data_IF_436429625684
#
_entry.id   IF_436429625684
#
_cell.length_a   1.000
_cell.length_b   1.000
_cell.length_c   1.000
_cell.angle_alpha   90.00
_cell.angle_beta   90.00
_cell.angle_gamma   90.00
#
_symmetry.space_group_name_H-M   'P 1'
#
loop_
_entity.id
_entity.type
_entity.pdbx_description
1 polymer ?
#
# COMPACT_ATOMS: atom_id res chain seq x y z
N UNK A 1 5.53 13.50 0.19
CA UNK A 1 7.08 12.64 -0.59
C UNK A 1 6.37 13.05 -2.04
N UNK A 2 7.47 13.21 -3.48
CA UNK A 2 6.79 13.01 -4.65
C UNK A 2 6.52 11.45 -5.19
N UNK A 3 5.34 11.65 -5.81
CA UNK A 3 4.77 10.73 -6.34
C UNK A 3 5.26 9.75 -7.67
N UNK A 4 6.73 10.10 -8.12
CA UNK A 4 7.64 9.75 -8.72
C UNK A 4 9.06 9.91 -8.47
N UNK A 5 9.79 8.88 -8.67
CA UNK A 5 11.53 9.16 -8.47
C UNK A 5 12.06 8.22 -9.51
N UNK A 6 13.25 9.22 -10.40
CA UNK A 6 13.94 8.31 -11.13
C UNK A 6 15.08 8.37 -10.31
N UNK A 7 16.01 6.91 -10.77
CA UNK A 7 17.17 6.31 -10.30
C UNK A 7 18.41 6.11 -11.29
N UNK A 8 19.09 6.64 -11.47
CA UNK A 8 20.33 6.74 -12.49
C UNK A 8 21.17 5.66 -12.10
N UNK A 9 21.46 4.52 -12.76
CA UNK A 9 22.37 3.60 -12.89
C UNK A 9 23.76 4.03 -12.94
N UNK A 10 25.23 4.02 -12.40
CA UNK A 10 26.39 4.56 -12.90
C UNK A 10 26.45 3.46 -13.78
N UNK A 11 26.41 2.52 -13.88
CA UNK A 11 26.11 1.32 -14.82
C UNK A 11 25.10 1.02 -15.59
N UNK A 12 25.00 1.16 -16.43
CA UNK A 12 23.55 0.07 -17.25
C UNK A 12 23.74 -1.37 -16.93
N UNK A 13 22.51 -2.02 -16.65
CA UNK A 13 22.46 -3.44 -16.75
C UNK A 13 22.29 -3.69 -18.46
N UNK A 14 22.32 -4.73 -18.54
CA UNK A 14 21.36 -5.19 -19.83
C UNK A 14 21.11 -6.91 -19.53
N UNK A 15 19.88 -6.82 -20.25
CA UNK A 15 19.58 -8.33 -19.72
C UNK A 15 19.04 -8.80 -20.81
N UNK A 16 19.27 -9.87 -21.78
CA UNK A 16 18.91 -10.03 -22.65
C UNK A 16 19.26 -9.32 -23.85
N UNK A 17 17.99 -8.44 -24.59
CA UNK A 17 18.42 -7.49 -25.37
C UNK A 17 17.85 -5.78 -25.08
N UNK A 18 17.45 -6.10 -24.11
CA UNK A 18 17.03 -4.47 -23.05
C UNK A 18 18.53 -4.04 -22.27
N UNK A 19 19.01 -2.90 -22.14
CA UNK A 19 19.69 -1.95 -21.67
C UNK A 19 19.33 -1.11 -20.39
N UNK A 20 18.90 -1.53 -19.21
CA UNK A 20 18.27 -0.14 -18.51
C UNK A 20 19.68 0.77 -17.81
N UNK A 21 19.00 1.99 -18.08
CA UNK A 21 20.28 3.04 -17.59
C UNK A 21 19.78 3.89 -16.44
N UNK A 22 18.78 3.54 -16.06
CA UNK A 22 17.73 4.31 -15.47
C UNK A 22 16.39 3.55 -14.75
N UNK A 23 15.58 3.52 -13.39
CA UNK A 23 14.69 3.21 -12.80
C UNK A 23 13.65 4.15 -12.96
N UNK A 24 12.20 4.44 -13.45
CA UNK A 24 11.32 5.30 -13.69
C UNK A 24 10.58 4.42 -12.07
N UNK A 25 10.53 4.76 -10.80
CA UNK A 25 9.76 4.64 -9.34
C UNK A 25 8.39 5.53 -9.83
N UNK A 26 7.36 5.26 -9.53
CA UNK A 26 5.87 5.75 -8.74
C UNK A 26 5.81 5.43 -7.68
N UNK A 27 4.36 5.95 -6.97
CA UNK A 27 4.17 5.40 -5.87
C UNK A 27 2.90 4.08 -6.40
N UNK A 28 3.14 3.21 -5.66
CA UNK A 28 2.27 1.83 -5.62
C UNK A 28 0.77 2.02 -4.66
N UNK A 29 -0.26 1.21 -5.51
CA UNK A 29 -1.55 1.70 -5.03
C UNK A 29 -2.03 -0.20 -4.30
N UNK A 30 -2.82 0.37 -3.36
CA UNK A 30 -2.65 -0.79 -2.23
C UNK A 30 -3.29 -2.21 -2.82
N UNK A 31 -3.67 -2.39 -4.17
CA UNK A 31 -3.61 -3.91 -4.40
C UNK A 31 -2.48 -4.35 -5.16
N UNK A 32 -1.43 -3.49 -5.26
CA UNK A 32 -0.36 -4.28 -5.83
C UNK A 32 1.34 -4.55 -4.55
N UNK A 33 0.61 -3.37 -3.33
CA UNK A 33 1.37 -4.25 -2.17
C UNK A 33 0.90 -5.59 -1.47
N UNK A 34 -0.64 -5.52 -1.35
CA UNK A 34 -1.39 -6.77 -1.14
C UNK A 34 -0.85 -8.04 -2.34
N UNK A 35 -0.95 -7.54 -3.43
CA UNK A 35 -0.25 -8.65 -4.78
C UNK A 35 0.66 -9.10 -4.55
N UNK A 36 1.77 -7.98 -3.92
CA UNK A 36 3.31 -8.42 -4.07
C UNK A 36 3.65 -9.25 -2.25
N UNK A 37 2.82 -8.75 -1.46
CA UNK A 37 3.29 -9.89 -0.14
C UNK A 37 2.00 -10.75 0.03
N UNK A 38 1.63 -11.23 -0.84
CA UNK A 38 0.69 -12.65 -0.66
C UNK A 38 0.85 -14.06 -0.17
N UNK A 39 2.28 -13.84 -0.88
CA UNK A 39 3.03 -15.11 -0.86
C UNK A 39 4.30 -15.28 0.08
N UNK A 40 4.17 -14.04 0.79
CA UNK A 40 5.69 -13.96 1.56
C UNK A 40 5.26 -15.38 3.12
N UNK A 41 6.10 -16.16 3.68
CA UNK A 41 5.97 -16.61 4.52
C UNK A 41 6.50 -16.73 5.75
N UNK A 42 6.86 -15.17 6.14
CA UNK A 42 7.53 -15.25 7.62
C UNK A 42 9.27 -15.17 7.30
N UNK A 43 9.96 -16.08 6.11
CA UNK A 43 11.38 -15.76 6.34
C UNK A 43 11.90 -14.77 5.43
N UNK A 44 13.11 -14.45 6.00
CA UNK A 44 13.90 -12.93 5.39
C UNK A 44 13.37 -13.23 3.85
N UNK A 45 13.92 -14.47 3.45
CA UNK A 45 13.82 -14.57 1.84
C UNK A 45 12.76 -14.08 1.38
N UNK A 46 11.43 -14.65 2.01
CA UNK A 46 10.03 -14.15 1.33
C UNK A 46 10.11 -12.64 1.57
N UNK A 47 10.42 -12.06 2.14
CA UNK A 47 10.20 -10.63 2.25
C UNK A 47 10.92 -9.43 1.85
N UNK A 48 12.41 -10.15 1.16
CA UNK A 48 13.10 -9.72 0.16
C UNK A 48 12.56 -9.93 -1.29
N UNK A 49 12.01 -11.26 -1.69
CA UNK A 49 11.28 -11.41 -2.46
C UNK A 49 9.97 -10.95 -2.84
N UNK A 50 9.17 -10.35 -2.25
CA UNK A 50 8.13 -9.49 -1.81
C UNK A 50 8.61 -8.06 -1.92
N UNK A 51 9.71 -7.96 -1.40
CA UNK A 51 9.96 -6.33 -1.83
C UNK A 51 10.50 -6.18 -3.22
N UNK A 52 11.23 -7.30 -3.85
CA UNK A 52 11.56 -7.20 -5.21
C UNK A 52 10.40 -7.08 -6.14
N UNK A 53 9.41 -7.50 -5.62
CA UNK A 53 7.83 -7.56 -6.55
C UNK A 53 7.36 -6.30 -6.48
N UNK A 54 7.12 -5.76 -5.42
CA UNK A 54 6.57 -4.18 -5.04
C UNK A 54 7.51 -3.17 -5.99
N UNK A 55 8.63 -3.38 -5.79
CA UNK A 55 9.88 -2.81 -6.67
C UNK A 55 9.45 -2.77 -8.32
N UNK A 56 9.39 -3.85 -8.78
CA UNK A 56 9.01 -4.90 -10.04
C UNK A 56 7.44 -4.09 -10.89
N UNK A 57 6.82 -3.95 -9.98
CA UNK A 57 5.40 -3.66 -10.45
C UNK A 57 5.83 -1.58 -10.54
N UNK A 58 5.89 -1.18 -9.39
CA UNK A 58 6.29 0.39 -9.37
C UNK A 58 7.21 1.19 -10.13
N UNK A 59 8.24 0.28 -10.62
CA UNK A 59 9.14 0.93 -11.83
C UNK A 59 8.54 0.15 -13.27
N UNK A 60 7.95 -0.54 -13.45
CA UNK A 60 7.68 -1.64 -14.69
C UNK A 60 8.77 -2.39 -15.54
N UNK A 61 9.37 -2.76 -14.00
CA UNK A 61 10.84 -3.33 -14.86
C UNK A 61 10.82 -4.76 -14.05
N UNK A 62 11.12 -5.95 -14.98
CA UNK A 62 10.93 -7.49 -14.76
C UNK A 62 11.75 -7.55 -13.82
N UNK A 63 11.10 -8.69 -12.98
CA UNK A 63 12.46 -9.21 -11.85
C UNK A 63 13.83 -9.72 -11.87
N UNK A 64 13.86 -10.47 -12.96
CA UNK A 64 15.31 -10.99 -13.51
C UNK A 64 16.15 -9.88 -14.03
N UNK A 65 15.59 -8.55 -14.18
CA UNK A 65 16.42 -7.39 -14.33
C UNK A 65 17.06 -7.10 -13.14
N UNK A 66 16.06 -7.29 -12.21
CA UNK A 66 15.75 -5.95 -10.85
C UNK A 66 16.80 -7.13 -10.13
N UNK A 67 17.06 -8.02 -9.97
CA UNK A 67 18.20 -9.15 -9.65
C UNK A 67 19.43 -9.00 -10.29
N UNK A 68 19.63 -8.46 -11.40
CA UNK A 68 20.95 -8.30 -11.89
C UNK A 68 21.24 -6.51 -11.76
N UNK A 69 20.65 -6.19 -10.75
CA UNK A 69 21.14 -4.92 -10.38
C UNK A 69 21.60 -4.89 -9.56
N UNK A 70 22.84 -3.65 -8.89
CA UNK A 70 23.57 -3.43 -8.03
C UNK A 70 22.30 -3.36 -6.54
N UNK A 71 22.97 -4.23 -5.48
CA UNK A 71 21.90 -4.05 -4.41
C UNK A 71 21.44 -3.12 -3.84
N UNK A 72 22.24 -1.67 -3.95
CA UNK A 72 21.94 -0.69 -3.60
C UNK A 72 21.24 0.60 -3.77
N UNK A 73 20.82 -0.11 -5.08
CA UNK A 73 19.75 0.11 -6.34
C UNK A 73 18.58 -0.74 -5.46
N UNK A 74 18.86 -1.44 -5.15
CA UNK A 74 17.35 -1.92 -4.74
C UNK A 74 16.32 -1.49 -3.38
N UNK A 75 17.91 -1.75 -2.47
CA UNK A 75 17.76 -0.76 -1.83
C UNK A 75 17.19 0.44 -1.26
N UNK A 76 17.27 0.95 -2.51
CA UNK A 76 16.94 2.81 -2.68
C UNK A 76 15.54 2.93 -3.29
N UNK A 77 15.47 1.70 -4.06
CA UNK A 77 14.01 1.68 -4.73
C UNK A 77 13.05 1.19 -3.48
N UNK A 78 13.39 0.16 -2.47
CA UNK A 78 12.66 -0.36 -1.41
C UNK A 78 12.36 1.15 -0.28
N UNK A 79 13.46 1.64 -0.04
CA UNK A 79 13.10 2.69 0.57
C UNK A 79 11.92 3.82 0.05
N UNK A 80 12.05 3.75 -1.29
CA UNK A 80 11.31 4.69 -1.48
C UNK A 80 9.86 4.62 -1.66
N UNK A 81 9.32 3.13 -2.13
CA UNK A 81 8.31 2.60 -2.06
C UNK A 81 7.85 2.55 -0.42
N UNK A 82 8.50 1.66 0.47
CA UNK A 82 8.02 1.66 1.97
C UNK A 82 7.67 2.96 2.48
N UNK A 83 8.35 4.48 2.36
CA UNK A 83 8.67 5.91 2.49
C UNK A 83 6.84 6.14 2.67
N UNK A 84 5.97 5.69 1.46
CA UNK A 84 4.57 6.05 1.58
C UNK A 84 3.79 5.56 2.91
N UNK A 85 4.01 4.78 3.16
CA UNK A 85 3.58 4.40 4.04
C UNK A 85 3.61 4.99 5.82
N UNK A 86 4.31 5.76 5.78
CA UNK A 86 4.62 6.74 7.17
C UNK A 86 3.96 7.95 7.15
N UNK A 87 2.75 8.12 7.00
CA UNK A 87 1.95 9.52 7.04
C UNK A 87 1.21 9.27 8.25
N UNK A 88 0.96 10.49 8.92
CA UNK A 88 0.56 11.36 9.94
C UNK A 88 -1.25 11.59 9.32
N UNK A 89 -2.19 11.22 9.88
CA UNK A 89 -3.21 12.04 9.41
C UNK A 89 -3.44 13.65 10.14
N UNK A 90 -2.77 14.04 11.10
CA UNK A 90 -3.13 15.43 11.60
C UNK A 90 -4.77 15.49 12.18
N UNK A 91 -5.27 14.96 12.13
CA UNK A 91 -6.96 15.13 12.41
C UNK A 91 -7.47 14.98 13.17
N UNK A 92 -7.78 16.09 14.19
CA UNK A 92 -8.17 15.76 16.08
C UNK A 92 -9.79 15.83 15.54
N UNK A 93 -10.69 15.95 14.65
CA UNK A 93 -12.04 15.69 14.24
C UNK A 93 -12.62 14.42 14.14
N UNK A 94 -13.63 14.22 14.53
CA UNK A 94 -14.62 12.57 14.65
C UNK A 94 -15.01 12.15 13.26
N UNK A 95 -15.30 13.67 12.70
CA UNK A 95 -15.32 13.53 11.05
C UNK A 95 -14.42 14.33 10.28
N UNK A 96 -13.96 13.29 9.12
CA UNK A 96 -13.40 14.06 7.94
C UNK A 96 -13.66 13.67 6.56
N UNK A 97 -13.73 14.64 5.31
CA UNK A 97 -13.68 14.10 3.87
C UNK A 97 -12.64 14.88 3.52
N UNK A 98 -11.68 13.85 3.56
CA UNK A 98 -10.42 13.41 3.10
C UNK A 98 -10.21 13.95 1.46
N UNK A 99 -10.05 15.09 0.56
CA UNK A 99 -9.14 14.84 -0.70
C UNK A 99 -8.27 14.01 -0.67
N UNK A 100 -8.38 13.51 -2.10
CA UNK A 100 -7.49 12.68 -3.02
C UNK A 100 -6.57 13.77 -3.75
N UNK A 101 -5.29 13.68 -3.81
CA UNK A 101 -4.10 14.96 -4.46
C UNK A 101 -4.11 14.22 -5.57
N UNK A 102 -5.25 13.27 -6.18
CA UNK A 102 -5.48 12.90 -7.52
C UNK A 102 -7.01 12.45 -7.88
N UNK A 103 -7.37 12.99 -8.22
CA UNK A 103 -9.15 11.91 -8.66
C UNK A 103 -8.44 10.44 -9.11
N UNK A 104 -9.38 9.64 -8.20
CA UNK A 104 -9.83 8.40 -9.09
C UNK A 104 -10.69 7.82 -10.04
N UNK A 105 -10.23 7.74 -11.42
CA UNK A 105 -11.26 7.64 -12.81
C UNK A 105 -11.40 5.82 -12.04
N UNK A 106 -12.64 5.83 -11.53
CA UNK A 106 -13.15 4.39 -11.99
C UNK A 106 -13.80 3.48 -13.80
N UNK A 107 -13.18 2.47 -13.75
CA UNK A 107 -13.17 1.86 -15.41
C UNK A 107 -14.89 1.41 -15.24
N UNK A 108 -16.10 2.07 -14.69
CA UNK A 108 -17.53 1.57 -14.75
C UNK A 108 -18.22 2.61 -15.87
N UNK A 109 -19.25 2.15 -16.53
CA UNK A 109 -20.17 2.88 -17.52
C UNK A 109 -20.14 4.00 -17.26
N UNK A 110 -20.36 4.74 -16.08
CA UNK A 110 -21.16 6.23 -15.93
C UNK A 110 -19.35 7.17 -15.61
N UNK A 111 -18.42 6.27 -15.58
CA UNK A 111 -17.03 7.26 -15.12
C UNK A 111 -16.64 7.63 -13.92
N UNK A 112 -17.41 7.28 -13.11
CA UNK A 112 -17.31 8.17 -11.76
C UNK A 112 -15.76 8.25 -11.08
N UNK A 113 -15.56 9.77 -11.08
CA UNK A 113 -14.91 10.26 -10.59
C UNK A 113 -14.48 10.57 -8.86
N UNK A 114 -13.82 9.87 -8.15
CA UNK A 114 -14.01 10.24 -7.12
C UNK A 114 -12.71 11.16 -6.76
N UNK A 115 -12.92 11.98 -6.09
CA UNK A 115 -12.32 13.41 -5.18
C UNK A 115 -11.63 13.33 -4.05
N UNK A 116 -12.33 12.68 -3.28
CA UNK A 116 -12.81 13.00 -1.60
C UNK A 116 -13.17 11.62 -1.26
N UNK A 117 -12.59 11.29 0.30
CA UNK A 117 -13.20 10.00 1.27
C UNK A 117 -13.81 10.27 2.16
N UNK A 118 -15.15 10.44 2.31
CA UNK A 118 -15.67 10.55 3.54
C UNK A 118 -15.63 9.80 5.20
N UNK A 119 -14.67 10.04 5.79
CA UNK A 119 -14.07 9.07 7.10
C UNK A 119 -14.98 9.36 8.33
N UNK A 120 -15.41 8.68 8.99
CA UNK A 120 -16.08 8.97 10.47
C UNK A 120 -15.26 7.86 11.21
N UNK A 121 -16.32 7.93 12.82
CA UNK A 121 -15.54 7.11 13.49
C UNK A 121 -16.73 5.58 13.08
N UNK A 122 -15.69 4.34 13.18
CA UNK A 122 -16.58 3.60 12.70
C UNK A 122 -17.38 2.61 13.92
N UNK A 123 -18.69 2.49 13.19
CA UNK A 123 -19.46 1.72 14.09
C UNK A 123 -18.81 0.16 14.63
N UNK A 124 -19.48 -0.26 15.36
CA UNK A 124 -19.36 -1.93 16.18
C UNK A 124 -19.64 -2.86 14.98
N UNK A 125 -20.54 -2.68 14.55
CA UNK A 125 -20.58 -3.52 13.41
C UNK A 125 -19.91 -3.77 12.34
N UNK A 126 -19.34 -2.48 11.37
CA UNK A 126 -18.66 -1.82 10.74
C UNK A 126 -16.79 -2.73 11.34
N UNK A 127 -16.70 -2.64 12.52
CA UNK A 127 -15.39 -2.97 13.14
C UNK A 127 -15.57 -4.73 13.25
N UNK A 128 -16.46 -5.26 13.61
CA UNK A 128 -16.97 -6.91 13.42
C UNK A 128 -16.55 -8.06 11.98
N UNK A 129 -16.89 -6.22 10.75
CA UNK A 129 -16.82 -6.97 9.52
C UNK A 129 -15.83 -7.05 9.28
N UNK A 130 -14.68 -5.80 9.38
CA UNK A 130 -13.43 -5.90 9.01
C UNK A 130 -12.45 -6.60 9.85
N UNK A 131 -13.33 -7.23 11.24
CA UNK A 131 -12.40 -8.32 11.74
C UNK A 131 -12.28 -9.79 10.99
N UNK A 132 -13.48 -10.22 10.28
CA UNK A 132 -13.62 -11.42 9.54
C UNK A 132 -12.76 -11.08 8.61
N UNK A 133 -12.00 -10.20 7.61
CA UNK A 133 -11.21 -9.90 6.66
C UNK A 133 -9.58 -10.45 7.58
N UNK A 134 -9.51 -9.94 8.66
CA UNK A 134 -8.51 -10.08 9.43
C UNK A 134 -8.29 -11.58 9.63
N UNK A 135 -9.29 -12.54 9.86
CA UNK A 135 -9.50 -13.84 10.49
C UNK A 135 -8.99 -14.45 9.71
N UNK A 136 -9.41 -14.29 8.12
CA UNK A 136 -9.48 -14.91 6.67
C UNK A 136 -7.50 -14.89 6.28
N UNK A 137 -7.56 -14.04 6.50
CA UNK A 137 -6.06 -13.74 5.53
C UNK A 137 -4.44 -13.85 6.94
N UNK A 138 -5.09 -13.98 8.07
CA UNK A 138 -4.16 -14.08 8.73
C UNK A 138 -3.53 -12.90 9.39
N UNK A 139 -2.51 -13.14 10.71
CA UNK A 139 -2.01 -12.16 12.08
C UNK A 139 -0.41 -11.20 10.44
N UNK A 140 -0.29 -11.80 9.47
CA UNK A 140 0.83 -11.40 8.59
C UNK A 140 0.32 -9.99 8.07
N UNK A 141 1.66 -9.46 7.59
CA UNK A 141 1.10 -8.04 6.44
C UNK A 141 -0.02 -7.90 5.69
N UNK A 142 -0.38 -8.77 5.18
CA UNK A 142 -1.51 -8.99 4.09
C UNK A 142 -2.71 -9.27 4.83
N UNK A 143 -2.75 -9.53 5.99
CA UNK A 143 -4.08 -9.70 7.18
C UNK A 143 -4.57 -8.41 7.71
N UNK A 144 -3.75 -8.01 7.70
CA UNK A 144 -3.46 -6.79 8.37
C UNK A 144 -3.74 -5.35 7.11
N UNK A 145 -3.71 -5.43 5.83
CA UNK A 145 -4.02 -4.83 4.94
C UNK A 145 -5.12 -5.12 4.69
N UNK A 146 -5.65 -5.96 4.81
CA UNK A 146 -6.63 -7.13 4.38
C UNK A 146 -8.02 -6.06 5.33
N UNK A 147 -7.68 -6.18 6.30
CA UNK A 147 -8.72 -5.60 7.22
C UNK A 147 -9.12 -4.18 7.17
N UNK A 148 -7.60 -3.34 7.05
CA UNK A 148 -7.83 -1.93 6.73
C UNK A 148 -8.16 -1.61 5.37
N UNK A 149 -8.40 -2.55 4.62
CA UNK A 149 -9.28 -2.21 3.39
C UNK A 149 -10.49 -2.28 3.65
N UNK A 150 -10.75 -3.60 4.18
CA UNK A 150 -12.32 -3.94 4.46
C UNK A 150 -13.00 -2.62 5.54
N UNK A 151 -12.31 -2.20 6.92
CA UNK A 151 -12.38 -1.39 7.02
C UNK A 151 -12.97 0.32 6.01
N UNK A 152 -12.24 0.28 5.81
CA UNK A 152 -12.38 1.67 4.98
C UNK A 152 -13.10 1.66 4.12
N UNK A 153 -13.93 0.42 3.38
CA UNK A 153 -14.74 -0.25 2.12
C UNK A 153 -15.76 0.27 3.05
N UNK A 154 -16.23 -0.05 4.47
CA UNK A 154 -17.27 0.03 5.34
C UNK A 154 -17.78 1.20 5.74
N UNK A 155 -16.55 1.93 6.52
CA UNK A 155 -16.91 3.47 6.72
C UNK A 155 -16.91 4.34 5.54
N UNK A 156 -16.58 4.39 4.36
CA UNK A 156 -16.93 5.34 3.32
C UNK A 156 -18.45 4.80 2.56
N UNK A 157 -18.17 3.71 2.64
CA UNK A 157 -19.54 3.26 1.74
C UNK A 157 -18.59 3.04 0.29
N UNK A 158 -17.89 3.32 -0.02
CA UNK A 158 -16.88 2.85 -1.35
C UNK A 158 -17.13 1.44 -2.08
N UNK A 159 -17.03 1.05 -2.96
CA UNK A 159 -16.29 -0.49 -3.87
C UNK A 159 -15.28 -0.17 -3.26
N UNK A 160 -15.35 -1.42 -3.21
CA UNK A 160 -13.95 -1.97 -3.04
C UNK A 160 -12.59 -2.02 -4.08
N UNK A 161 -12.83 -2.20 -5.35
CA UNK A 161 -12.19 -1.87 -6.40
C UNK A 161 -12.00 -0.12 -6.53
N UNK A 162 -12.20 0.45 -5.99
CA UNK A 162 -12.13 1.92 -4.95
C UNK A 162 -11.13 1.83 -4.64
N UNK A 163 -11.02 1.08 -3.68
CA UNK A 163 -10.01 1.22 -2.44
C UNK A 163 -8.82 0.84 -2.86
N UNK A 164 -8.82 -0.51 -3.72
CA UNK A 164 -7.60 -1.01 -3.82
C UNK A 164 -6.55 -0.22 -4.89
N UNK A 165 -7.24 0.88 -5.91
CA UNK A 165 -6.58 1.40 -6.47
C UNK A 165 -6.34 2.42 -5.52
N UNK A 166 -6.68 3.16 -4.73
CA UNK A 166 -5.76 4.07 -3.82
C UNK A 166 -4.60 4.65 -4.09
N UNK A 167 -3.49 5.48 -4.06
CA UNK A 167 -2.36 5.33 -3.93
C UNK A 167 -1.94 5.02 -2.45
N UNK A 168 -0.83 4.21 -1.96
CA UNK A 168 -0.65 3.92 -0.86
C UNK A 168 -0.62 4.46 0.31
N UNK A 169 -0.28 6.16 -0.02
CA UNK A 169 0.03 7.34 1.22
C UNK A 169 -1.34 7.38 1.51
N UNK A 170 -2.27 7.81 0.40
CA UNK A 170 -3.72 8.57 1.14
C UNK A 170 -4.51 7.06 1.37
N UNK A 171 -4.23 5.67 1.39
CA UNK A 171 -4.83 4.84 1.95
C UNK A 171 -4.32 4.64 3.28
N UNK A 172 -3.12 4.93 3.36
CA UNK A 172 -2.86 5.14 4.87
C UNK A 172 -2.62 6.48 5.35
N UNK A 173 -3.30 7.30 5.49
CA UNK A 173 -3.36 8.16 5.99
C UNK A 173 -4.99 8.07 6.27
N UNK A 174 -5.72 7.70 5.71
CA UNK A 174 -7.35 7.53 5.80
C UNK A 174 -7.39 6.16 6.58
N UNK A 175 -5.98 5.07 6.70
CA UNK A 175 -6.29 4.53 7.66
C UNK A 175 -5.57 4.33 9.02
N UNK A 176 -4.87 5.33 9.31
CA UNK A 176 -4.39 5.94 10.08
C UNK A 176 -5.27 6.53 11.48
N UNK A 177 -6.03 7.50 10.30
CA UNK A 177 -6.97 7.87 11.00
C UNK A 177 -7.93 7.37 11.56
N UNK A 178 -8.68 6.26 10.96
CA UNK A 178 -9.51 5.19 11.52
C UNK A 178 -8.88 4.49 12.39
N UNK A 179 -7.50 4.37 12.25
CA UNK A 179 -6.97 3.14 13.52
C UNK A 179 -7.08 3.77 14.90
N UNK A 180 -6.81 5.26 14.82
CA UNK A 180 -7.06 6.02 16.28
C UNK A 180 -8.18 5.91 17.09
N UNK A 181 -9.47 5.40 16.21
CA UNK A 181 -10.49 4.99 17.16
C UNK A 181 -10.63 3.60 17.98
N UNK A 182 -9.15 2.97 17.74
CA UNK A 182 -8.63 1.33 18.20
C UNK A 182 -7.83 1.48 19.06
N UNK A 183 -7.64 2.01 20.36
CA UNK A 183 -6.46 2.24 21.31
C UNK A 183 -6.18 1.04 21.94
N UNK A 184 -6.76 -0.26 21.87
CA UNK A 184 -6.26 -1.85 22.52
C UNK A 184 -5.84 -2.63 21.24
N UNK A 185 -5.80 -1.70 20.16
CA UNK A 185 -4.87 -2.61 18.92
C UNK A 185 -3.63 -1.80 18.84
N UNK A 186 -3.49 -0.56 18.78
CA UNK A 186 -2.06 0.47 18.98
C UNK A 186 -1.37 0.02 20.32
N UNK A 187 -2.30 -0.23 21.27
CA UNK A 187 -1.62 -0.50 23.00
C UNK A 187 -0.97 -2.03 22.90
N UNK A 188 -1.32 -2.94 22.07
CA UNK A 188 -0.70 -3.87 21.75
C UNK A 188 0.66 -4.23 20.69
N UNK A 189 1.05 -3.24 20.36
CA UNK A 189 1.89 -2.73 20.29
C UNK A 189 2.94 -4.13 19.77
N UNK A 190 3.27 -5.05 18.75
CA UNK A 190 3.93 -6.32 18.65
C UNK A 190 3.04 -7.44 18.52
N UNK A 191 1.72 -7.48 18.44
CA UNK A 191 0.82 -8.61 18.54
C UNK A 191 0.41 -9.03 17.57
N UNK A 192 -0.01 -8.62 16.32
CA UNK A 192 -1.27 -8.97 15.10
C UNK A 192 -0.83 -8.32 13.90
N UNK A 193 0.89 -7.89 13.85
CA UNK A 193 1.02 -7.36 12.24
C UNK A 193 2.47 -7.87 12.61
N UNK A 194 3.80 -8.14 13.33
CA UNK A 194 4.97 -9.11 13.32
C UNK A 194 4.74 -9.95 13.85
N UNK A 195 4.48 -10.80 13.12
CA UNK A 195 4.93 -12.74 12.64
C UNK A 195 5.13 -12.92 11.38
#
# INVERSE_FOLDING_TARGET
MEPTKIITLKQPVTVGSATYSEIHLREPIVNEVITSFKDMNGSIASSYDAQIKLVSIACEIPIDVLEEMPTRILDEAIEYVSAFQNVDDGVKTDQWDMELDSPLQLSGADGDVITTLSLKEPTVKQRKQAMKAFDQYGQGIVGGLEFQVSLLTQVTGEKLPTILKLPISQFTKATVYLMRFFPEINKTGNGLFTN
#
